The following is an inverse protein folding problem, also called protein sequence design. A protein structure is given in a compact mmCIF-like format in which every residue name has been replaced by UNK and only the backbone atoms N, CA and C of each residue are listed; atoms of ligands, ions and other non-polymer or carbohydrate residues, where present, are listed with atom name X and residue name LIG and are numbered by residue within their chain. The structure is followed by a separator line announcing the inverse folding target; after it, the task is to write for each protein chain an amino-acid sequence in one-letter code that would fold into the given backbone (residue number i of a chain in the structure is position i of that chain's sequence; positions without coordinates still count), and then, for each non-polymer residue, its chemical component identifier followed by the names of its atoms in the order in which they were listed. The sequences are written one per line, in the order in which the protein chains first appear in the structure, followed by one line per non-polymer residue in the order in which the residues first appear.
data_IF_580781809531
#
_entry.id   IF_580781809531
#
_cell.length_a   1.000
_cell.length_b   1.000
_cell.length_c   1.000
_cell.angle_alpha   90.00
_cell.angle_beta   90.00
_cell.angle_gamma   90.00
#
_symmetry.space_group_name_H-M   'P 1'
#
loop_
_entity.id
_entity.type
_entity.pdbx_description
1 polymer ?
#
# COMPACT_ATOMS: atom_id res chain seq x y z
N UNK A 1 -22.52 34.62 -4.90
CA UNK A 1 -23.32 33.43 -5.09
C UNK A 1 -22.09 32.19 -5.69
N UNK A 2 -21.07 32.21 -6.01
CA UNK A 2 -19.87 31.70 -6.30
C UNK A 2 -19.07 31.40 -5.21
N UNK A 3 -18.96 32.53 -4.60
CA UNK A 3 -18.19 32.36 -3.29
C UNK A 3 -18.70 31.28 -2.04
N UNK A 4 -20.04 31.90 -2.03
CA UNK A 4 -20.60 30.84 -0.99
C UNK A 4 -21.03 29.02 -1.17
N UNK A 5 -20.85 29.27 -2.62
CA UNK A 5 -20.82 27.50 -2.88
C UNK A 5 -19.61 26.99 -2.71
N UNK A 6 -18.62 27.69 -2.86
CA UNK A 6 -16.69 27.19 -2.75
C UNK A 6 -16.78 27.20 -1.79
N UNK A 7 -16.78 27.84 -0.98
CA UNK A 7 -16.69 27.59 0.91
C UNK A 7 -17.30 26.73 1.37
N UNK A 8 -18.70 26.50 1.17
CA UNK A 8 -19.71 25.31 1.19
C UNK A 8 -18.99 24.13 0.84
N UNK A 9 -18.62 23.78 -0.11
CA UNK A 9 -17.78 22.50 -0.79
C UNK A 9 -16.18 22.13 -0.28
N UNK A 10 -15.66 23.21 0.33
CA UNK A 10 -14.37 23.12 1.10
C UNK A 10 -14.83 22.95 2.41
N UNK A 11 -16.01 23.01 2.75
CA UNK A 11 -16.36 23.20 4.47
C UNK A 11 -16.48 21.34 4.21
N UNK A 12 -17.30 20.83 3.58
CA UNK A 12 -17.93 19.51 3.01
C UNK A 12 -16.49 18.65 3.17
N UNK A 13 -15.45 19.01 1.74
CA UNK A 13 -14.38 18.44 2.12
C UNK A 13 -13.25 18.39 3.26
N UNK A 14 -13.27 19.04 3.85
CA UNK A 14 -12.81 19.28 5.40
C UNK A 14 -12.82 18.29 6.66
N UNK A 15 -14.59 18.38 6.29
CA UNK A 15 -15.35 17.07 7.28
C UNK A 15 -15.08 16.25 6.83
N UNK A 16 -15.17 15.28 5.34
CA UNK A 16 -14.88 13.82 5.30
C UNK A 16 -13.25 13.39 5.38
N UNK A 17 -12.51 14.30 5.53
CA UNK A 17 -10.86 14.78 5.72
C UNK A 17 -10.31 14.21 7.27
N UNK A 18 -11.71 14.87 7.96
CA UNK A 18 -11.17 14.68 9.60
C UNK A 18 -11.95 13.15 9.89
N UNK A 19 -13.06 12.68 9.61
CA UNK A 19 -14.01 11.89 9.47
C UNK A 19 -12.95 10.75 9.07
N UNK A 20 -12.58 10.69 8.12
CA UNK A 20 -11.45 9.53 7.39
C UNK A 20 -10.32 9.36 8.90
N UNK A 21 -10.03 10.43 8.98
CA UNK A 21 -8.53 10.22 10.08
C UNK A 21 -8.68 10.06 11.15
N UNK A 22 -10.67 10.64 11.62
CA UNK A 22 -10.97 9.69 13.40
C UNK A 22 -11.13 8.33 13.04
N UNK A 23 -12.06 8.15 12.17
CA UNK A 23 -12.30 6.58 11.68
C UNK A 23 -10.97 5.45 11.66
N UNK A 24 -9.88 5.98 10.56
CA UNK A 24 -8.40 5.77 10.66
C UNK A 24 -8.34 5.01 11.93
N UNK A 25 -8.14 6.29 13.24
CA UNK A 25 -6.73 6.41 14.59
C UNK A 25 -8.25 5.42 15.24
N UNK A 26 -9.24 6.14 15.50
CA UNK A 26 -10.37 5.58 16.45
C UNK A 26 -10.80 3.64 16.01
N UNK A 27 -11.08 3.68 15.10
CA UNK A 27 -11.64 2.04 14.84
C UNK A 27 -10.33 1.57 13.90
N UNK A 28 -9.89 1.54 12.93
CA UNK A 28 -8.87 0.85 12.51
C UNK A 28 -7.91 0.21 13.72
N UNK A 29 -7.03 1.21 14.10
CA UNK A 29 -5.85 0.99 14.70
C UNK A 29 -6.06 0.59 15.93
N UNK A 30 -6.86 1.34 17.14
CA UNK A 30 -7.40 0.54 18.02
C UNK A 30 -8.09 -0.34 17.78
N UNK A 31 -8.44 -1.18 17.02
CA UNK A 31 -9.18 -2.55 16.73
C UNK A 31 -7.73 -3.56 16.94
N UNK A 32 -6.98 -3.46 16.08
CA UNK A 32 -5.70 -3.95 15.43
C UNK A 32 -5.33 -3.51 17.07
N UNK A 33 -4.94 -2.78 17.95
CA UNK A 33 -4.37 -3.23 18.75
C UNK A 33 -4.63 -3.90 19.72
N UNK A 34 -5.81 -3.53 20.09
CA UNK A 34 -6.46 -4.25 21.43
C UNK A 34 -6.18 -5.67 20.92
N UNK A 35 -7.17 -6.45 19.72
CA UNK A 35 -7.34 -7.73 19.19
C UNK A 35 -5.69 -8.34 18.91
N UNK A 36 -4.77 -8.11 18.88
CA UNK A 36 -3.59 -8.14 18.81
C UNK A 36 -2.44 -8.24 20.25
N UNK A 37 -3.08 -7.39 21.23
CA UNK A 37 -1.91 -7.05 22.61
C UNK A 37 -0.93 -6.13 22.50
N UNK A 38 -0.98 -5.53 20.99
CA UNK A 38 0.52 -4.25 20.60
C UNK A 38 0.53 -3.34 21.23
N UNK A 39 1.68 -3.65 22.13
CA UNK A 39 2.21 -2.77 23.42
C UNK A 39 3.02 -2.03 22.70
N UNK A 40 3.87 -1.93 21.21
CA UNK A 40 4.34 -0.90 20.54
C UNK A 40 3.89 -0.22 19.34
N UNK A 41 3.16 0.70 19.35
CA UNK A 41 2.13 1.30 18.44
C UNK A 41 2.48 1.95 17.57
N UNK A 42 4.12 2.27 17.43
CA UNK A 42 4.86 3.47 16.92
C UNK A 42 5.32 2.39 15.62
N UNK A 43 5.76 1.71 15.76
CA UNK A 43 6.28 0.50 15.11
C UNK A 43 5.49 -0.14 14.44
N UNK A 44 4.11 -0.33 13.93
CA UNK A 44 3.29 -0.82 13.51
C UNK A 44 2.95 0.76 12.94
N UNK A 45 2.20 1.68 13.16
CA UNK A 45 2.02 2.75 12.70
C UNK A 45 2.91 3.65 11.91
N UNK A 46 4.35 3.24 11.89
CA UNK A 46 5.27 3.79 11.27
C UNK A 46 5.79 3.02 9.72
N UNK A 47 5.36 1.20 10.00
CA UNK A 47 5.01 0.40 8.93
C UNK A 47 3.93 0.89 8.28
N UNK A 48 2.51 1.27 8.38
CA UNK A 48 1.49 1.48 8.08
C UNK A 48 1.74 3.10 7.01
N UNK A 49 2.47 3.87 7.90
CA UNK A 49 3.01 4.75 6.68
C UNK A 49 3.84 4.86 5.73
N UNK A 50 5.10 3.57 6.28
CA UNK A 50 5.71 3.23 4.79
C UNK A 50 4.99 2.40 3.71
N UNK A 51 4.37 1.69 4.04
CA UNK A 51 3.35 0.70 3.01
C UNK A 51 2.61 1.66 2.14
N UNK A 52 1.57 2.91 3.14
CA UNK A 52 0.81 3.67 2.51
C UNK A 52 1.72 4.89 1.24
N UNK A 53 2.99 5.48 1.58
CA UNK A 53 3.88 6.00 1.28
C UNK A 53 4.32 5.19 -0.48
N UNK A 54 3.95 3.81 -0.14
CA UNK A 54 5.08 2.82 -1.39
C UNK A 54 3.89 2.03 -1.58
N UNK A 55 2.38 2.26 -1.97
CA UNK A 55 1.08 1.79 -2.40
C UNK A 55 1.56 1.17 -3.85
N UNK A 56 1.15 -0.05 -4.18
CA UNK A 56 1.38 -0.75 -5.30
C UNK A 56 2.60 -0.89 -6.10
N UNK A 57 3.91 -0.73 -5.10
CA UNK A 57 5.42 -0.83 -5.21
C UNK A 57 5.65 -2.36 -5.15
N UNK A 58 6.22 -2.84 -5.14
CA UNK A 58 6.92 -4.16 -5.48
C UNK A 58 7.85 -4.24 -3.92
N UNK A 59 7.37 -4.88 -3.22
CA UNK A 59 7.85 -4.74 -1.70
C UNK A 59 8.37 -6.16 -1.05
N UNK A 60 8.86 -6.51 -0.05
CA UNK A 60 9.16 -7.82 0.41
C UNK A 60 9.62 -7.23 2.34
N UNK A 61 9.44 -8.24 3.28
CA UNK A 61 9.60 -7.94 4.58
C UNK A 61 11.43 -7.60 4.55
N UNK A 62 12.17 -7.71 3.98
CA UNK A 62 13.70 -6.94 4.19
C UNK A 62 13.66 -6.06 3.48
N UNK A 63 12.93 -5.82 2.56
CA UNK A 63 13.29 -4.03 1.87
C UNK A 63 12.54 -3.23 3.11
N UNK A 64 11.37 -3.39 3.48
CA UNK A 64 10.50 -3.12 4.57
C UNK A 64 11.30 -2.58 5.53
N UNK A 65 11.96 -3.29 6.37
CA UNK A 65 12.99 -3.61 7.66
C UNK A 65 13.75 -2.32 7.49
N UNK A 66 14.80 -2.65 5.92
CA UNK A 66 15.65 -1.57 5.69
C UNK A 66 15.13 -0.21 5.66
N UNK A 67 13.75 0.11 4.92
CA UNK A 67 13.07 1.27 4.90
C UNK A 67 12.66 1.47 6.03
N UNK A 68 12.29 0.80 7.05
CA UNK A 68 12.24 1.05 8.18
C UNK A 68 13.72 1.73 9.64
N UNK A 69 14.51 0.67 9.29
CA UNK A 69 15.83 1.04 9.80
C UNK A 69 16.65 2.67 9.12
N UNK A 70 15.83 3.06 7.79
CA UNK A 70 16.62 4.55 7.39
C UNK A 70 15.76 5.16 8.10
N UNK A 71 14.37 5.31 8.36
CA UNK A 71 13.12 6.12 8.69
C UNK A 71 13.06 6.39 10.21
N UNK A 72 13.39 5.47 10.69
CA UNK A 72 13.74 5.54 12.73
C UNK A 72 14.91 5.48 12.89
N UNK A 73 15.56 4.89 12.46
CA UNK A 73 17.34 4.72 12.82
C UNK A 73 17.08 3.35 13.91
N UNK A 74 16.31 2.63 14.43
CA UNK A 74 16.50 1.64 14.75
C UNK A 74 15.64 0.80 14.02
N UNK A 75 15.73 -1.29 14.02
CA UNK A 75 15.63 -2.01 13.13
C UNK A 75 14.17 -3.07 14.09
N UNK A 76 13.10 -3.16 13.41
CA UNK A 76 12.21 -4.14 13.52
C UNK A 76 12.65 -5.70 12.78
N UNK A 77 12.68 -6.89 13.30
CA UNK A 77 12.74 -8.08 12.52
C UNK A 77 11.85 -8.29 11.62
N UNK A 78 12.37 -9.47 10.71
CA UNK A 78 11.32 -9.65 8.95
C UNK A 78 10.07 -9.98 9.83
N UNK A 79 10.54 -10.89 11.28
CA UNK A 79 8.98 -11.81 11.56
C UNK A 79 7.93 -11.00 12.44
N UNK A 80 8.48 -9.80 13.17
CA UNK A 80 7.82 -9.03 13.23
C UNK A 80 6.92 -7.94 12.48
N UNK A 81 7.72 -8.08 11.04
CA UNK A 81 7.08 -7.04 9.73
C UNK A 81 5.92 -8.01 9.06
N UNK A 82 6.20 -9.12 9.45
CA UNK A 82 5.26 -10.31 8.77
C UNK A 82 4.10 -10.34 9.19
N UNK A 83 4.59 -9.76 10.60
CA UNK A 83 3.29 -10.51 11.71
C UNK A 83 2.24 -9.18 11.68
N UNK A 84 2.90 -8.27 11.67
CA UNK A 84 1.97 -6.63 11.42
C UNK A 84 1.31 -6.63 9.94
N UNK A 85 1.76 -7.04 8.96
CA UNK A 85 1.38 -7.44 7.62
C UNK A 85 0.11 -8.76 7.60
N UNK A 86 0.32 -9.70 8.78
CA UNK A 86 -0.72 -10.44 8.49
C UNK A 86 -2.30 -9.69 9.12
N UNK A 87 -1.57 -8.95 10.56
CA UNK A 87 -2.74 -8.03 10.91
C UNK A 87 -3.42 -7.19 10.40
N UNK A 88 -2.86 -6.55 9.65
CA UNK A 88 -3.77 -5.55 8.80
C UNK A 88 -4.35 -6.01 7.74
N UNK A 89 -4.24 -7.57 6.96
CA UNK A 89 -4.41 -8.16 5.89
C UNK A 89 -6.06 -8.63 6.80
N UNK A 90 -5.78 -9.23 8.25
CA UNK A 90 -6.80 -9.99 9.01
C UNK A 90 -8.20 -8.52 9.38
N UNK A 91 -7.30 -7.48 9.75
CA UNK A 91 -8.24 -6.61 9.46
C UNK A 91 -8.37 -5.54 8.32
N UNK A 92 -8.88 -6.64 7.31
CA UNK A 92 -9.09 -5.78 5.97
C UNK A 92 -8.74 -4.35 5.76
N UNK A 93 -7.44 -4.17 6.44
CA UNK A 93 -7.11 -2.80 6.00
C UNK A 93 -6.02 -2.60 4.58
N UNK A 94 -5.05 -3.79 4.33
CA UNK A 94 -4.49 -4.19 3.22
C UNK A 94 -4.98 -5.61 2.66
N UNK A 95 -4.45 -5.64 1.03
CA UNK A 95 -4.46 -6.61 0.87
C UNK A 95 -3.28 -7.13 -0.11
N UNK A 96 -2.82 -7.87 -0.23
CA UNK A 96 -1.45 -8.89 -0.47
C UNK A 96 -1.91 -9.80 -1.89
N UNK A 97 -1.44 -8.49 -3.05
CA UNK A 97 -1.69 -9.41 -4.22
C UNK A 97 -0.09 -10.28 -4.74
N UNK A 98 0.44 -11.03 -4.86
CA UNK A 98 0.83 -12.19 -5.33
C UNK A 98 1.48 -11.81 -6.70
N UNK A 99 3.34 -12.31 -6.99
CA UNK A 99 3.74 -12.51 -8.34
C UNK A 99 3.47 -13.48 -9.42
N UNK A 100 3.11 -13.38 -10.28
CA UNK A 100 3.13 -14.84 -11.11
C UNK A 100 4.02 -14.44 -12.31
N UNK A 101 4.62 -15.24 -12.25
CA UNK A 101 5.79 -15.58 -13.15
C UNK A 101 4.90 -16.32 -14.70
N UNK A 102 4.70 -15.03 -15.63
CA UNK A 102 3.71 -15.50 -16.61
C UNK A 102 4.94 -16.63 -17.75
N UNK A 103 6.00 -16.45 -17.50
CA UNK A 103 7.03 -17.42 -18.29
C UNK A 103 7.54 -18.83 -17.50
N UNK A 104 7.60 -19.06 -16.11
CA UNK A 104 7.97 -20.31 -15.08
C UNK A 104 6.04 -20.50 -14.79
N UNK A 105 5.87 -19.86 -15.14
CA UNK A 105 3.94 -21.01 -14.74
C UNK A 105 3.83 -20.91 -13.33
N UNK A 106 4.36 -20.13 -12.22
CA UNK A 106 4.42 -20.38 -11.09
C UNK A 106 4.23 -18.81 -10.28
N UNK A 107 3.66 -18.92 -9.47
CA UNK A 107 3.54 -18.25 -7.82
C UNK A 107 5.03 -17.47 -7.42
N UNK A 108 5.05 -16.65 -7.03
CA UNK A 108 6.33 -15.77 -6.82
C UNK A 108 6.26 -14.91 -5.30
N UNK A 109 6.32 -15.43 -4.16
CA UNK A 109 5.66 -15.08 -2.97
C UNK A 109 6.31 -13.79 -2.53
N UNK A 110 7.69 -13.67 -2.63
CA UNK A 110 8.35 -12.41 -2.85
C UNK A 110 9.36 -12.10 -3.69
N UNK A 111 9.46 -10.11 -4.26
CA UNK A 111 8.25 -9.64 -3.90
C UNK A 111 6.80 -9.32 -4.06
N UNK A 112 6.34 -9.16 -3.17
CA UNK A 112 4.59 -8.73 -3.66
C UNK A 112 4.28 -7.15 -3.54
N UNK A 113 3.14 -7.30 -4.21
CA UNK A 113 2.26 -5.62 -3.87
C UNK A 113 1.31 -5.60 -2.78
N UNK A 114 1.01 -4.46 -2.21
CA UNK A 114 0.28 -4.28 -1.59
C UNK A 114 -0.81 -2.98 -1.55
N UNK A 115 -2.61 -3.39 -1.64
CA UNK A 115 -2.99 -2.42 -1.36
C UNK A 115 -3.88 -2.44 -0.29
N UNK A 116 -4.36 -1.04 0.36
CA UNK A 116 -5.61 -0.24 0.58
C UNK A 116 -6.53 -1.24 0.39
N UNK A 117 -7.73 -1.34 0.87
CA UNK A 117 -9.24 -1.45 0.52
C UNK A 117 -9.97 -0.43 0.69
N UNK A 118 -9.10 0.31 1.22
CA UNK A 118 -10.00 1.45 1.29
C UNK A 118 -8.76 2.93 0.91
N UNK A 119 -8.14 3.36 -0.33
CA UNK A 119 -7.68 4.30 -0.84
C UNK A 119 -8.16 6.14 -0.16
N UNK A 120 -9.09 5.96 0.49
CA UNK A 120 -9.70 7.13 1.88
C UNK A 120 -8.81 6.98 2.37
N UNK A 121 -8.82 6.25 3.26
CA UNK A 121 -8.26 5.59 4.42
C UNK A 121 -6.70 5.94 4.08
N UNK A 122 -5.66 5.57 2.99
CA UNK A 122 -4.59 5.13 3.01
C UNK A 122 -4.59 7.14 2.77
N UNK A 123 -5.50 7.90 2.17
CA UNK A 123 -4.98 9.03 1.90
C UNK A 123 -4.68 9.84 3.10
N UNK A 124 -5.88 9.64 4.00
CA UNK A 124 -6.53 9.98 5.71
C UNK A 124 -5.05 9.76 5.79
N UNK A 125 -4.06 8.84 6.09
CA UNK A 125 -3.08 8.38 6.99
C UNK A 125 -2.22 9.61 6.70
N UNK A 126 -1.82 9.93 5.24
CA UNK A 126 -0.44 10.91 4.45
C UNK A 126 -1.15 11.75 4.85
N UNK A 127 -2.37 12.25 5.51
CA UNK A 127 -2.98 13.66 5.61
C UNK A 127 -2.89 13.98 4.25
N UNK A 128 -2.93 13.79 2.99
CA UNK A 128 -3.58 13.86 1.91
C UNK A 128 -2.25 14.27 0.61
N UNK A 129 -1.46 14.43 1.56
CA UNK A 129 -0.31 14.98 0.83
C UNK A 129 0.40 14.35 -0.24
N UNK A 130 0.51 12.91 -0.41
CA UNK A 130 1.01 12.59 -1.13
C UNK A 130 0.01 11.60 -2.26
N UNK A 131 -0.46 12.17 -3.30
CA UNK A 131 -1.15 11.77 -4.06
C UNK A 131 -0.09 11.74 -5.64
N UNK A 132 0.11 9.94 -5.57
CA UNK A 132 0.59 9.36 -6.67
C UNK A 132 -0.67 8.64 -7.95
N UNK A 133 -1.06 9.41 -8.27
CA UNK A 133 -1.82 9.31 -9.60
C UNK A 133 -2.16 8.09 -9.90
N UNK A 134 -0.79 7.47 -10.49
CA UNK A 134 -0.33 6.24 -11.08
C UNK A 134 -0.82 5.04 -9.84
N UNK A 135 -0.09 5.20 -8.70
CA UNK A 135 -0.20 4.01 -7.86
C UNK A 135 -1.48 3.79 -7.48
N UNK A 136 -2.05 5.20 -7.15
CA UNK A 136 -3.62 5.54 -6.68
C UNK A 136 -4.74 5.00 -7.49
N UNK A 137 -4.15 4.74 -8.91
CA UNK A 137 -5.56 4.35 -9.75
C UNK A 137 -5.05 2.82 -10.05
N UNK A 138 -3.97 2.92 -9.78
CA UNK A 138 -3.80 0.95 -9.72
C UNK A 138 -4.73 0.68 -8.89
N UNK A 139 -4.31 0.93 -8.00
CA UNK A 139 -5.43 0.65 -6.10
C UNK A 139 -6.66 0.22 -6.75
N UNK A 140 -6.97 1.68 -7.30
CA UNK A 140 -8.83 1.52 -7.80
C UNK A 140 -8.97 0.61 -8.40
N UNK A 141 -7.98 0.09 -9.65
CA UNK A 141 -8.48 -0.31 -10.74
C UNK A 141 -8.26 -2.00 -10.08
N UNK A 142 -7.35 -2.21 -8.73
CA UNK A 142 -7.55 -3.45 -8.23
C UNK A 142 -8.25 -4.10 -7.37
N UNK A 143 -8.94 -2.96 -6.42
CA UNK A 143 -9.97 -3.07 -5.62
C UNK A 143 -11.32 -3.35 -6.64
N UNK A 144 -11.88 -2.62 -7.42
CA UNK A 144 -12.76 -2.69 -8.30
C UNK A 144 -12.81 -4.18 -9.15
N UNK A 145 -11.65 -4.48 -9.23
CA UNK A 145 -11.69 -5.96 -10.41
C UNK A 145 -11.87 -7.21 -8.83
N UNK A 146 -11.40 -7.03 -7.70
CA UNK A 146 -11.51 -8.02 -6.78
C UNK A 146 -13.08 -8.15 -5.87
N UNK A 147 -13.59 -6.61 -6.52
CA UNK A 147 -15.22 -6.37 -6.04
C UNK A 147 -16.25 -7.25 -7.13
N UNK A 148 -15.67 -7.20 -8.20
CA UNK A 148 -16.15 -7.85 -9.11
C UNK A 148 -15.66 -9.15 -9.64
N UNK A 149 -15.30 -9.94 -8.27
CA UNK A 149 -14.71 -10.98 -8.16
C UNK A 149 -14.01 -11.87 -8.98
N UNK A 150 -12.93 -10.88 -10.11
CA UNK A 150 -11.82 -11.62 -10.36
C UNK A 150 -10.79 -11.64 -9.35
N UNK A 151 -9.56 -12.53 -10.21
CA UNK A 151 -8.83 -13.33 -8.96
C UNK A 151 -7.66 -12.12 -9.75
N UNK A 152 -6.97 -11.71 -9.31
CA UNK A 152 -6.02 -10.85 -9.70
C UNK A 152 -4.40 -11.13 -9.05
N UNK A 153 -3.61 -11.05 -10.11
CA UNK A 153 -2.33 -11.65 -10.26
C UNK A 153 -1.26 -10.33 -10.34
N UNK A 154 -0.08 -10.08 -9.67
CA UNK A 154 0.71 -8.82 -10.43
C UNK A 154 1.68 -9.89 -11.33
N UNK A 155 1.61 -9.34 -12.71
CA UNK A 155 2.27 -10.21 -13.87
C UNK A 155 3.96 -9.22 -13.71
N UNK A 156 4.74 -10.48 -14.06
CA UNK A 156 6.18 -9.54 -14.45
C UNK A 156 6.24 -10.39 -16.30
N UNK A 157 6.73 -9.19 -16.77
CA UNK A 157 7.01 -9.56 -18.27
C UNK A 157 8.43 -9.21 -18.27
N UNK A 158 9.78 -10.19 -18.32
CA UNK A 158 11.01 -9.58 -18.76
C UNK A 158 11.41 -9.22 -20.63
N UNK A 159 11.24 -8.06 -20.68
CA UNK A 159 11.52 -7.73 -22.39
C UNK A 159 13.06 -7.60 -22.32
N UNK A 160 13.17 -8.11 -23.39
CA UNK A 160 14.68 -8.30 -23.88
C UNK A 160 14.75 -6.96 -25.03
N UNK A 161 15.72 -6.11 -24.48
CA UNK A 161 15.49 -4.47 -25.50
C UNK A 161 16.76 -4.83 -26.58
N UNK A 162 17.32 -4.88 -27.09
CA UNK A 162 18.70 -4.20 -27.94
C UNK A 162 18.38 -3.07 -28.22
N UNK A 163 19.72 -2.29 -27.72
CA UNK A 163 20.05 -0.79 -27.70
C UNK A 163 20.97 -0.73 -29.04
N UNK A 164 20.70 0.48 -29.55
CA UNK A 164 21.36 0.82 -30.77
C UNK A 164 22.90 0.32 -31.16
N UNK A 165 23.42 0.29 -30.18
CA UNK A 165 24.80 -0.35 -30.33
C UNK A 165 24.75 -2.11 -30.19
N UNK A 166 23.84 -2.67 -30.25
CA UNK A 166 23.84 -3.93 -30.67
C UNK A 166 23.70 -4.91 -28.83
N UNK A 167 23.36 -4.10 -27.49
CA UNK A 167 23.77 -4.61 -26.56
C UNK A 167 22.69 -4.86 -25.85
N UNK A 168 22.37 -6.15 -25.70
CA UNK A 168 20.96 -6.93 -25.18
C UNK A 168 20.89 -6.09 -23.29
N UNK A 169 20.16 -5.35 -23.44
CA UNK A 169 19.63 -5.14 -21.67
C UNK A 169 18.47 -6.02 -21.41
N UNK A 170 18.11 -6.91 -20.48
CA UNK A 170 16.92 -6.94 -20.03
C UNK A 170 16.27 -6.01 -18.87
N UNK A 171 15.05 -5.41 -19.51
CA UNK A 171 14.11 -4.48 -18.73
C UNK A 171 12.71 -5.38 -18.42
N UNK A 172 12.44 -5.26 -17.01
CA UNK A 172 11.60 -5.55 -16.32
C UNK A 172 10.08 -4.79 -16.23
N UNK A 173 9.30 -5.14 -16.90
CA UNK A 173 8.09 -4.12 -16.81
C UNK A 173 7.00 -5.17 -15.99
N UNK A 174 6.74 -4.77 -15.22
CA UNK A 174 5.47 -4.98 -14.23
C UNK A 174 4.33 -4.12 -14.04
N UNK A 175 3.19 -4.12 -14.12
CA UNK A 175 1.89 -3.21 -13.59
C UNK A 175 1.37 -4.29 -12.51
#
# INVERSE_FOLDING_TARGET
MEECHKSYLFQRKTEKENYLKSLFQGTYIRDIKERYNIRNDDDLSELIDIIASNIGCLTNPTNLENTFKSVKGHSISDTTIQSYLGMLQDAFMLEKAIRYDIKGKHYINTPSKYYFEDVGLRNARLNYRQIDGGHLMENIIYNELRIRGYSIDVGQVEVRITNDDGKKMRKTTGS
#
